data_IF_179571443734
#
_entry.id   IF_179571443734
#
_cell.length_a   1.000
_cell.length_b   1.000
_cell.length_c   1.000
_cell.angle_alpha   90.00
_cell.angle_beta   90.00
_cell.angle_gamma   90.00
#
_symmetry.space_group_name_H-M   'P 1'
#
loop_
_entity.id
_entity.type
_entity.pdbx_description
1 polymer ?
#
# COMPACT_ATOMS: atom_id res chain seq x y z
N UNK A 1 42.62 -13.99 -10.70
CA UNK A 1 43.37 -13.98 -9.37
C UNK A 1 44.37 -12.93 -9.31
N UNK A 2 44.37 -11.98 -9.28
CA UNK A 2 45.81 -10.96 -8.91
C UNK A 2 45.83 -10.84 -7.82
N UNK A 3 46.92 -11.03 -7.26
CA UNK A 3 47.75 -10.85 -6.19
C UNK A 3 48.79 -9.07 -5.81
N UNK A 4 48.10 -8.63 -5.10
CA UNK A 4 48.27 -7.90 -4.73
C UNK A 4 49.83 -8.04 -3.58
N UNK A 5 51.23 -6.90 -3.47
CA UNK A 5 52.17 -7.54 -2.43
C UNK A 5 52.21 -7.40 -1.34
N UNK A 6 50.71 -6.98 -0.74
CA UNK A 6 50.50 -6.85 0.34
C UNK A 6 49.10 -7.97 1.10
N UNK A 7 48.97 -9.23 0.46
CA UNK A 7 48.70 -10.26 1.12
C UNK A 7 46.74 -10.40 1.02
N UNK A 8 46.75 -9.11 0.61
CA UNK A 8 44.97 -8.93 0.11
C UNK A 8 44.59 -9.91 -0.96
N UNK A 9 43.58 -10.93 -0.59
CA UNK A 9 42.91 -11.15 -1.78
C UNK A 9 41.75 -10.86 -2.25
N UNK A 10 41.56 -10.09 -3.36
CA UNK A 10 40.09 -9.69 -3.81
C UNK A 10 39.44 -10.52 -4.43
N UNK A 11 38.40 -11.35 -3.96
CA UNK A 11 37.70 -11.95 -4.46
C UNK A 11 36.89 -11.48 -5.72
N UNK A 12 37.25 -11.55 -7.29
CA UNK A 12 36.64 -10.80 -8.00
C UNK A 12 34.75 -11.50 -8.11
N UNK A 13 33.93 -10.71 -7.14
CA UNK A 13 32.73 -10.98 -7.39
C UNK A 13 31.98 -10.75 -9.31
N UNK A 14 31.38 -11.63 -10.02
CA UNK A 14 31.40 -11.71 -11.47
C UNK A 14 30.77 -10.42 -11.49
N UNK A 15 30.49 -9.58 -12.69
CA UNK A 15 29.99 -8.18 -12.99
C UNK A 15 28.69 -8.14 -12.92
N UNK A 16 28.52 -9.57 -13.39
CA UNK A 16 26.52 -10.43 -13.44
C UNK A 16 26.01 -10.25 -11.77
N UNK A 17 26.87 -10.56 -11.06
CA UNK A 17 26.58 -10.77 -9.39
C UNK A 17 26.13 -9.19 -8.99
N UNK A 18 27.19 -8.28 -9.03
CA UNK A 18 26.93 -6.75 -8.58
C UNK A 18 25.82 -6.01 -9.59
N UNK A 19 25.70 -6.21 -11.03
CA UNK A 19 24.35 -5.50 -12.05
C UNK A 19 22.94 -6.54 -10.75
N UNK A 20 23.05 -7.91 -10.46
CA UNK A 20 22.37 -8.40 -9.94
C UNK A 20 21.78 -8.17 -8.74
N UNK A 21 22.30 -7.85 -7.36
CA UNK A 21 22.21 -6.76 -6.51
C UNK A 21 21.82 -5.41 -6.84
N UNK A 22 22.67 -4.83 -7.51
CA UNK A 22 21.85 -3.73 -7.64
C UNK A 22 20.33 -3.78 -8.63
N UNK A 23 20.29 -4.50 -9.58
CA UNK A 23 18.90 -4.86 -9.67
C UNK A 23 17.81 -4.99 -8.67
N UNK A 24 17.91 -6.10 -8.03
CA UNK A 24 17.95 -6.56 -6.65
C UNK A 24 17.16 -5.55 -5.96
N UNK A 25 18.24 -4.28 -5.83
CA UNK A 25 18.10 -2.94 -4.74
C UNK A 25 17.58 -1.99 -4.95
N UNK A 26 17.04 -2.15 -6.40
CA UNK A 26 16.26 -0.97 -7.53
C UNK A 26 14.99 -0.46 -6.35
N UNK A 27 14.29 -0.94 -6.17
CA UNK A 27 12.60 -0.66 -5.43
C UNK A 27 12.71 -1.26 -4.21
N UNK A 28 13.59 -2.00 -3.54
CA UNK A 28 13.65 -2.03 -1.77
C UNK A 28 13.51 -0.66 -1.47
N UNK A 29 13.20 -0.13 -0.11
CA UNK A 29 12.85 0.99 0.60
C UNK A 29 11.56 1.68 -0.24
N UNK A 30 11.32 1.46 -1.59
CA UNK A 30 9.73 2.30 -1.66
C UNK A 30 8.32 2.11 -1.56
N UNK A 31 7.64 2.57 -0.95
CA UNK A 31 6.37 2.49 -0.79
C UNK A 31 5.38 3.47 -2.10
N UNK A 32 4.37 2.86 -2.12
CA UNK A 32 3.31 3.00 -3.28
C UNK A 32 2.04 2.64 -2.49
N UNK A 33 1.40 4.34 -1.84
CA UNK A 33 0.14 4.23 -1.16
C UNK A 33 -0.34 4.75 -1.92
N UNK A 34 -2.12 3.67 -2.13
CA UNK A 34 -2.80 4.55 -2.91
C UNK A 34 -3.87 4.51 -1.16
N UNK A 35 -4.44 5.69 -1.21
CA UNK A 35 -5.88 6.03 0.04
C UNK A 35 -6.88 6.86 -0.90
N UNK A 36 -7.76 6.73 -0.28
CA UNK A 36 -9.18 7.24 -0.75
C UNK A 36 -9.85 6.57 0.15
N UNK A 37 -11.33 7.44 0.14
CA UNK A 37 -12.32 7.20 0.96
C UNK A 37 -13.28 5.88 0.43
N UNK A 38 -14.11 5.23 1.19
CA UNK A 38 -14.63 4.18 0.61
C UNK A 38 -15.84 3.84 -0.82
N UNK A 39 -15.62 3.38 -1.64
CA UNK A 39 -16.29 3.19 -3.14
C UNK A 39 -15.55 4.44 -3.96
N UNK A 40 -14.71 5.23 -3.96
CA UNK A 40 -13.75 5.61 -4.78
C UNK A 40 -12.97 4.57 -5.69
N UNK A 41 -12.88 2.87 -5.81
CA UNK A 41 -12.50 2.31 -6.40
C UNK A 41 -10.84 2.53 -6.37
N UNK A 42 -9.98 2.30 -5.48
CA UNK A 42 -8.68 2.56 -4.99
C UNK A 42 -8.12 0.91 -5.13
N UNK A 43 -9.04 0.00 -4.32
CA UNK A 43 -8.41 -1.68 -4.81
C UNK A 43 -8.72 -1.83 -6.21
N UNK A 44 -9.36 -1.34 -6.93
CA UNK A 44 -9.45 -1.56 -8.61
C UNK A 44 -8.19 -1.26 -9.16
N UNK A 45 -7.79 0.06 -8.96
CA UNK A 45 -6.82 0.69 -9.11
C UNK A 45 -5.56 -0.40 -8.42
N UNK A 46 -5.44 -0.44 -7.63
CA UNK A 46 -4.63 -1.48 -7.18
C UNK A 46 -3.67 -2.42 -7.48
N UNK A 47 -4.82 -3.17 -7.84
CA UNK A 47 -4.94 -4.48 -8.71
C UNK A 47 -4.96 -4.50 -9.93
N UNK A 48 -4.99 -3.18 -10.90
CA UNK A 48 -4.38 -3.19 -11.96
C UNK A 48 -3.03 -2.96 -11.86
N UNK A 49 -2.26 -1.81 -11.00
CA UNK A 49 -1.28 -1.70 -10.95
C UNK A 49 -0.35 -2.74 -10.51
N UNK A 50 -0.56 -3.38 -9.80
CA UNK A 50 0.40 -4.95 -9.26
C UNK A 50 -0.06 -5.93 -10.64
N UNK A 51 -1.36 -6.21 -11.36
CA UNK A 51 -1.09 -6.76 -12.56
C UNK A 51 -0.03 -6.34 -13.61
N UNK A 52 0.40 -5.09 -14.60
CA UNK A 52 1.32 -4.41 -14.73
C UNK A 52 2.84 -4.66 -14.34
N UNK A 53 3.04 -4.48 -12.88
CA UNK A 53 4.29 -4.90 -12.25
C UNK A 53 4.81 -6.00 -11.51
N UNK A 54 4.35 -7.24 -11.77
CA UNK A 54 4.47 -7.78 -10.86
C UNK A 54 5.56 -8.82 -10.25
N UNK A 55 6.82 -7.48 -11.19
CA UNK A 55 8.26 -8.21 -10.63
C UNK A 55 8.87 -7.23 -10.00
N UNK A 56 8.40 -5.68 -10.41
CA UNK A 56 8.62 -4.89 -9.14
C UNK A 56 7.78 -4.35 -8.24
N UNK A 57 6.81 -4.88 -7.57
CA UNK A 57 6.02 -4.35 -7.07
C UNK A 57 5.16 -5.89 -6.46
N UNK A 58 5.19 -6.00 -4.98
CA UNK A 58 3.77 -6.75 -3.81
C UNK A 58 3.12 -6.11 -2.89
N UNK A 59 2.10 -6.57 -3.24
CA UNK A 59 0.63 -5.93 -1.97
C UNK A 59 1.60 -6.27 -1.00
N UNK A 60 1.52 -5.70 -0.10
CA UNK A 60 1.57 -5.63 1.48
C UNK A 60 0.11 -5.98 2.50
N UNK A 61 -0.01 -7.54 2.48
CA UNK A 61 -1.01 -7.83 3.52
C UNK A 61 -1.28 -7.33 4.86
N UNK A 62 -2.05 -6.48 5.25
CA UNK A 62 -2.32 -5.82 6.38
C UNK A 62 -2.88 -6.94 7.84
N UNK A 63 -2.69 -6.63 9.01
CA UNK A 63 -2.96 -7.16 10.47
C UNK A 63 -3.75 -6.74 10.29
N UNK A 64 -5.23 -7.49 10.98
CA UNK A 64 -6.45 -6.74 11.80
C UNK A 64 -7.12 -7.73 13.02
N UNK A 65 -7.28 -6.90 13.85
CA UNK A 65 -7.86 -7.88 15.05
C UNK A 65 -9.08 -8.40 15.08
N UNK A 66 -10.48 -7.96 13.41
CA UNK A 66 -11.26 -8.54 13.42
C UNK A 66 -11.72 -10.23 12.94
N UNK A 67 -12.73 -10.82 12.81
CA UNK A 67 -13.07 -11.89 12.87
C UNK A 67 -12.61 -12.21 10.76
N UNK A 68 -12.50 -13.30 10.73
CA UNK A 68 -12.35 -13.63 9.31
C UNK A 68 -13.89 -13.75 8.36
N UNK A 69 -14.07 -13.15 7.44
CA UNK A 69 -15.40 -13.07 6.70
C UNK A 69 -15.67 -14.10 5.57
N UNK A 70 -16.77 -14.93 5.55
CA UNK A 70 -16.24 -15.99 4.68
C UNK A 70 -15.56 -16.55 4.11
N UNK A 71 -14.92 -16.76 3.38
CA UNK A 71 -13.67 -17.11 2.26
C UNK A 71 -12.02 -16.73 2.50
N UNK A 72 -12.33 -15.70 3.46
CA UNK A 72 -11.25 -15.10 3.53
C UNK A 72 -10.01 -15.79 4.35
N UNK A 73 -8.72 -15.81 3.89
CA UNK A 73 -7.51 -16.52 4.19
C UNK A 73 -6.51 -15.88 4.79
N UNK A 74 -6.24 -16.49 5.91
CA UNK A 74 -4.74 -16.06 6.81
C UNK A 74 -3.39 -15.52 5.98
N UNK A 75 -2.72 -14.86 6.19
CA UNK A 75 -1.38 -14.46 5.25
C UNK A 75 -1.68 -13.99 4.12
N UNK A 76 -3.28 -14.05 3.35
CA UNK A 76 -3.15 -14.03 2.11
C UNK A 76 -4.40 -12.53 2.00
N UNK A 77 -5.56 -12.49 2.69
CA UNK A 77 -6.59 -11.53 2.65
C UNK A 77 -6.24 -10.18 3.86
N UNK A 78 -5.48 -11.28 5.26
CA UNK A 78 -5.26 -10.06 6.43
C UNK A 78 -4.70 -11.28 6.85
N UNK A 79 -3.42 -10.72 7.95
CA UNK A 79 -3.14 -11.67 9.54
C UNK A 79 -3.92 -11.25 10.48
N UNK A 80 -5.12 -12.18 10.43
CA UNK A 80 -5.65 -12.16 11.55
C UNK A 80 -5.67 -12.48 12.78
N UNK A 81 -5.47 -11.64 13.63
CA UNK A 81 -4.79 -11.59 15.03
C UNK A 81 -5.84 -11.43 16.14
N UNK A 82 -6.01 -12.09 17.40
CA UNK A 82 -6.92 -11.59 18.55
C UNK A 82 -6.71 -10.13 18.61
N UNK A 83 -7.33 -9.47 19.55
CA UNK A 83 -7.24 -8.16 20.17
C UNK A 83 -6.07 -8.13 20.69
N UNK A 84 -5.69 -9.52 21.64
CA UNK A 84 -4.88 -9.11 22.97
C UNK A 84 -3.61 -9.21 22.08
N UNK A 85 -2.73 -10.09 20.76
CA UNK A 85 -1.80 -10.74 20.46
C UNK A 85 -1.71 -9.36 19.21
N UNK A 86 -2.54 -8.51 19.00
CA UNK A 86 -2.48 -7.00 18.07
C UNK A 86 -1.99 -5.97 18.85
N UNK A 87 -2.53 -5.71 20.32
CA UNK A 87 -2.11 -5.10 21.51
C UNK A 87 -0.78 -4.89 21.70
N UNK A 88 -0.24 -6.48 21.85
CA UNK A 88 1.31 -6.80 22.09
C UNK A 88 1.84 -6.63 21.20
N UNK A 89 1.57 -6.99 19.81
CA UNK A 89 2.62 -5.92 18.85
C UNK A 89 2.56 -4.78 18.99
N UNK A 90 1.58 -4.29 18.91
CA UNK A 90 2.17 -2.54 19.37
C UNK A 90 2.70 -2.36 20.20
N UNK A 91 2.72 -2.93 21.49
CA UNK A 91 3.60 -2.57 22.64
C UNK A 91 5.35 -2.62 22.24
N UNK A 92 5.42 -3.90 21.64
CA UNK A 92 6.32 -4.33 20.70
C UNK A 92 7.35 -3.67 19.71
N UNK A 93 6.12 -2.46 19.49
CA UNK A 93 6.80 -1.55 18.13
C UNK A 93 6.72 -2.70 16.88
N UNK A 94 5.90 -3.42 16.94
CA UNK A 94 6.24 -4.07 15.29
C UNK A 94 5.37 -3.69 14.42
N UNK A 95 4.48 -2.67 14.23
CA UNK A 95 3.57 -2.47 13.06
C UNK A 95 4.87 -0.59 12.72
N UNK A 96 4.11 -0.68 11.15
CA UNK A 96 4.99 0.38 10.63
C UNK A 96 3.49 1.65 11.14
N UNK A 97 2.29 1.58 11.24
CA UNK A 97 1.47 2.21 11.67
C UNK A 97 0.46 1.24 11.81
N UNK A 98 -0.81 1.78 12.69
CA UNK A 98 -2.27 1.08 12.96
C UNK A 98 -2.87 2.10 13.39
N UNK A 99 -4.47 1.43 13.51
CA UNK A 99 -5.59 2.38 13.87
C UNK A 99 -6.32 1.77 14.47
N UNK A 100 -7.52 2.12 15.60
CA UNK A 100 -8.59 1.82 15.59
C UNK A 100 -9.74 1.70 14.90
N UNK A 101 -10.00 1.69 13.86
CA UNK A 101 -11.43 1.76 13.02
C UNK A 101 -12.44 1.69 13.53
N UNK A 102 -12.11 1.00 14.50
CA UNK A 102 -13.66 0.63 15.18
C UNK A 102 -13.59 0.18 16.57
N UNK A 103 -14.95 0.38 17.69
CA UNK A 103 -14.35 -0.36 18.92
C UNK A 103 -13.81 -1.97 18.74
N UNK A 104 -12.59 -1.98 19.07
CA UNK A 104 -11.76 -3.09 19.31
C UNK A 104 -11.96 -3.57 18.23
N UNK A 105 -11.86 -3.35 16.92
CA UNK A 105 -11.28 -3.39 16.00
C UNK A 105 -10.08 -2.59 15.24
N UNK A 106 -8.97 -3.21 14.84
CA UNK A 106 -7.80 -3.01 14.59
C UNK A 106 -7.28 -3.05 13.36
N UNK A 107 -6.75 -2.29 12.45
CA UNK A 107 -5.87 -2.64 11.67
C UNK A 107 -4.37 -2.10 11.60
N UNK A 108 -3.52 -2.57 10.64
CA UNK A 108 -2.09 -2.09 10.62
C UNK A 108 -1.61 -2.61 9.86
N UNK A 109 0.08 -2.22 9.74
CA UNK A 109 1.08 -2.69 8.75
C UNK A 109 2.42 -3.07 9.85
N UNK A 110 2.34 -4.23 9.27
CA UNK A 110 3.53 -5.48 10.49
C UNK A 110 4.65 -4.64 9.49
N UNK A 111 5.95 -4.22 10.33
CA UNK A 111 7.55 -4.38 9.77
C UNK A 111 8.02 -5.27 9.21
N UNK A 112 7.93 -6.49 10.20
CA UNK A 112 8.25 -7.89 8.98
C UNK A 112 7.29 -7.86 7.92
N UNK A 113 6.75 -7.63 7.03
CA UNK A 113 5.52 -7.54 6.17
C UNK A 113 6.38 -6.78 4.90
N UNK A 114 6.82 -5.50 5.42
CA UNK A 114 7.17 -5.12 4.59
C UNK A 114 8.89 -5.35 4.28
N UNK A 115 9.35 -5.74 5.75
CA UNK A 115 10.68 -6.39 5.42
C UNK A 115 11.04 -7.41 4.44
N UNK A 116 10.05 -8.50 4.19
CA UNK A 116 9.54 -9.07 3.45
C UNK A 116 9.94 -9.51 2.20
N UNK A 117 8.73 -8.03 1.67
CA UNK A 117 8.53 -7.76 0.26
C UNK A 117 9.89 -6.60 -0.16
N UNK A 118 10.79 -6.17 0.52
CA UNK A 118 12.09 -5.39 0.05
C UNK A 118 13.24 -6.52 0.44
N UNK A 119 13.60 -7.63 0.81
CA UNK A 119 13.84 -8.51 0.83
C UNK A 119 14.29 -9.04 -0.30
N UNK A 120 12.62 -8.95 -0.93
CA UNK A 120 12.72 -9.55 -2.51
C UNK A 120 13.28 -8.50 -3.87
N UNK A 121 13.54 -7.18 -3.18
CA UNK A 121 14.01 -6.05 -4.10
C UNK A 121 12.69 -5.37 -4.71
N UNK A 122 11.29 -5.88 -3.86
CA UNK A 122 10.60 -4.81 -4.38
C UNK A 122 10.06 -3.89 -4.13
N UNK A 123 9.14 -3.22 -4.59
CA UNK A 123 8.60 -1.85 -4.19
C UNK A 123 7.16 -2.52 -3.02
N UNK A 124 6.87 -1.87 -1.82
CA UNK A 124 5.79 -2.08 -1.11
C UNK A 124 4.25 -1.50 -1.93
N UNK A 125 3.32 -1.83 -2.40
CA UNK A 125 1.69 -1.10 -2.26
C UNK A 125 1.20 -1.52 -1.45
N UNK A 126 0.38 -0.49 -1.38
CA UNK A 126 -0.63 -0.22 -0.27
C UNK A 126 -2.37 -0.04 -0.81
N UNK A 127 -3.09 -0.72 -0.12
CA UNK A 127 -4.59 -0.35 -0.35
C UNK A 127 -4.81 0.16 0.86
N UNK A 128 -5.14 1.28 1.42
CA UNK A 128 -5.09 1.74 3.18
C UNK A 128 -5.82 3.06 3.19
N UNK A 129 -6.55 3.04 4.35
CA UNK A 129 -7.16 4.45 3.85
C UNK A 129 -6.49 5.63 4.42
N UNK A 130 -7.30 6.94 4.26
CA UNK A 130 -6.78 7.81 4.55
C UNK A 130 -5.71 8.23 5.93
N UNK A 131 -5.88 8.04 6.81
CA UNK A 131 -5.37 8.37 8.07
C UNK A 131 -3.65 7.50 8.06
N UNK A 132 -3.72 5.81 7.67
CA UNK A 132 -2.93 5.30 7.39
C UNK A 132 -1.73 5.34 6.81
N UNK A 133 -2.50 5.78 5.43
CA UNK A 133 -1.71 6.10 4.18
C UNK A 133 -0.94 7.62 4.40
N UNK A 134 -1.58 8.88 4.71
CA UNK A 134 -1.15 10.21 5.36
C UNK A 134 0.39 9.52 6.84
N UNK A 135 -0.07 8.85 7.80
CA UNK A 135 1.02 8.14 8.48
C UNK A 135 2.18 7.56 8.18
N UNK A 136 2.12 6.65 6.59
CA UNK A 136 3.19 6.09 5.96
C UNK A 136 4.19 7.32 5.30
N UNK A 137 3.12 8.27 4.55
CA UNK A 137 4.20 9.17 4.02
C UNK A 137 4.55 10.29 4.51
N UNK A 138 4.32 10.69 6.15
CA UNK A 138 4.70 11.29 6.85
C UNK A 138 6.14 10.38 6.95
N UNK A 139 6.40 9.25 7.46
CA UNK A 139 7.11 8.72 7.86
C UNK A 139 8.33 8.31 7.03
N UNK A 140 7.66 8.19 5.76
CA UNK A 140 8.50 7.55 4.47
C UNK A 140 9.27 9.00 3.63
N UNK A 141 8.46 9.48 3.42
CA UNK A 141 8.78 10.86 2.48
C UNK A 141 8.77 10.92 1.45
N UNK A 142 9.99 11.25 0.80
CA UNK A 142 10.07 11.14 -0.78
C UNK A 142 10.52 9.12 -1.04
N UNK A 143 10.30 8.32 -0.04
CA UNK A 143 10.91 6.89 -0.71
C UNK A 143 9.52 5.99 -0.38
N UNK A 144 8.10 7.41 -0.20
CA UNK A 144 6.77 7.11 -0.55
C UNK A 144 6.24 7.67 -1.77
N UNK A 145 5.29 7.19 -2.19
CA UNK A 145 4.41 8.15 -3.28
C UNK A 145 3.01 7.54 -2.83
N UNK A 146 2.43 8.77 -2.35
CA UNK A 146 1.23 8.99 -1.81
C UNK A 146 0.08 9.39 -2.99
N UNK A 147 -0.69 8.59 -3.48
CA UNK A 147 -1.95 8.61 -4.07
C UNK A 147 -3.11 8.26 -3.69
N UNK A 148 -3.54 9.37 -3.67
CA UNK A 148 -5.16 9.76 -3.23
C UNK A 148 -5.98 9.42 -4.80
N UNK A 149 -6.95 8.40 -4.61
CA UNK A 149 -7.96 8.17 -5.44
C UNK A 149 -9.21 8.81 -5.29
N UNK A 150 -9.71 9.79 -6.37
CA UNK A 150 -10.75 10.81 -6.06
C UNK A 150 -11.81 10.50 -6.99
N UNK A 151 -12.75 10.05 -6.29
CA UNK A 151 -14.29 9.90 -6.76
C UNK A 151 -15.14 11.08 -7.31
N UNK A 152 -15.40 11.21 -8.58
CA UNK A 152 -15.84 12.14 -9.45
C UNK A 152 -16.89 12.99 -8.81
N UNK A 153 -17.88 12.79 -7.59
CA UNK A 153 -18.26 13.42 -6.65
C UNK A 153 -18.76 12.49 -5.71
N UNK A 154 -19.42 13.28 -4.81
CA UNK A 154 -19.99 12.55 -3.57
C UNK A 154 -21.73 11.71 -3.65
N UNK A 155 -21.99 12.41 -4.81
CA UNK A 155 -22.67 11.46 -5.28
C UNK A 155 -23.27 9.97 -6.14
N UNK A 156 -21.93 10.45 -6.75
CA UNK A 156 -21.49 9.18 -7.79
C UNK A 156 -21.11 8.24 -6.09
N UNK A 157 -20.78 8.70 -5.29
CA UNK A 157 -19.52 7.70 -4.35
C UNK A 157 -20.77 7.11 -3.69
N UNK A 158 -22.03 7.71 -2.99
CA UNK A 158 -23.43 7.15 -3.16
C UNK A 158 -23.74 6.67 -3.32
N UNK A 159 -23.99 6.15 -4.69
CA UNK A 159 -24.61 5.33 -5.71
C UNK A 159 -23.98 4.58 -5.82
N UNK A 160 -22.30 4.58 -5.82
CA UNK A 160 -21.07 3.05 -5.64
C UNK A 160 -21.71 2.46 -4.67
N UNK A 161 -22.05 3.06 -2.97
CA UNK A 161 -22.26 2.53 -1.52
C UNK A 161 -23.38 1.58 -1.86
N UNK A 162 -24.66 2.17 -2.41
CA UNK A 162 -25.44 1.62 -2.09
C UNK A 162 -25.44 0.25 -3.29
N UNK A 163 -25.12 0.28 -4.49
CA UNK A 163 -24.63 -0.81 -5.56
C UNK A 163 -24.35 -1.88 -5.00
N UNK A 164 -23.46 -1.99 -3.53
CA UNK A 164 -22.87 -3.04 -3.03
C UNK A 164 -23.65 -3.68 -1.89
N UNK A 165 -25.14 -3.27 -1.92
CA UNK A 165 -25.99 -4.42 -1.41
C UNK A 165 -25.89 -4.26 0.16
N UNK A 166 -24.99 -4.81 0.99
CA UNK A 166 -24.20 -4.78 1.95
C UNK A 166 -24.40 -4.49 3.32
N UNK A 167 -24.69 -3.23 2.68
CA UNK A 167 -24.81 -2.17 4.08
C UNK A 167 -26.53 -1.26 4.78
N UNK A 168 -26.56 -0.67 5.79
CA UNK A 168 -27.48 -0.51 6.28
C UNK A 168 -27.41 1.11 5.58
N UNK A 169 -28.34 1.96 5.54
CA UNK A 169 -28.29 3.05 4.95
C UNK A 169 -27.92 4.41 6.62
N UNK A 170 -27.60 3.74 7.61
CA UNK A 170 -26.59 4.30 8.56
C UNK A 170 -25.39 4.02 8.51
N UNK A 171 -24.99 3.12 7.82
CA UNK A 171 -23.64 2.72 7.62
C UNK A 171 -23.24 3.49 6.77
N UNK A 172 -24.31 3.40 5.78
CA UNK A 172 -23.87 4.74 4.25
C UNK A 172 -23.55 5.94 4.46
N UNK A 173 -24.54 6.11 5.50
CA UNK A 173 -24.36 7.69 5.73
C UNK A 173 -23.45 7.99 6.87
N UNK A 174 -22.84 7.29 7.59
CA UNK A 174 -21.46 7.67 8.03
C UNK A 174 -20.43 7.36 7.39
N UNK A 175 -20.40 6.77 5.89
CA UNK A 175 -19.36 6.25 5.01
C UNK A 175 -19.03 7.87 4.47
N UNK A 176 -20.36 8.50 4.28
CA UNK A 176 -20.09 10.09 3.54
C UNK A 176 -19.73 10.91 4.09
N UNK A 177 -20.09 10.90 5.20
CA UNK A 177 -19.89 12.21 6.03
C UNK A 177 -18.01 11.79 6.53
N UNK A 178 -17.46 10.18 6.48
CA UNK A 178 -15.91 10.31 6.68
C UNK A 178 -15.40 10.91 5.37
N UNK A 179 -16.09 10.18 4.15
CA UNK A 179 -15.64 10.54 3.06
C UNK A 179 -15.42 12.25 2.85
N UNK A 180 -16.50 12.81 3.03
CA UNK A 180 -16.41 14.36 2.87
C UNK A 180 -14.92 14.98 3.69
N UNK A 181 -15.27 14.73 5.10
CA UNK A 181 -13.68 14.61 5.48
C UNK A 181 -12.18 14.39 5.01
N UNK A 182 -12.12 13.07 4.49
CA UNK A 182 -11.09 12.50 3.62
C UNK A 182 -10.93 12.86 2.40
N UNK A 183 -11.51 13.41 1.94
CA UNK A 183 -11.44 14.35 0.89
C UNK A 183 -10.91 16.15 0.68
N UNK A 184 -10.84 16.62 1.64
CA UNK A 184 -10.53 17.50 2.14
C UNK A 184 -8.61 17.32 2.46
N UNK A 185 -8.05 15.79 2.54
CA UNK A 185 -6.94 15.61 2.90
C UNK A 185 -6.29 15.27 1.80
N UNK A 186 -7.24 15.28 0.59
CA UNK A 186 -6.33 15.18 -0.78
C UNK A 186 -5.21 16.18 -1.03
N UNK A 187 -4.99 16.64 -1.13
CA UNK A 187 -3.95 17.88 -1.21
C UNK A 187 -2.16 17.58 0.31
N UNK A 188 -3.12 16.17 1.00
CA UNK A 188 -1.56 16.19 1.88
C UNK A 188 -1.22 15.26 0.95
N UNK A 189 -1.21 14.61 0.17
CA UNK A 189 -1.02 13.47 -0.97
C UNK A 189 -0.11 14.17 -1.70
N UNK A 190 0.89 12.88 -2.16
CA UNK A 190 1.87 13.76 -3.82
C UNK A 190 0.68 14.02 -4.82
N UNK A 191 0.06 13.30 -4.94
CA UNK A 191 -0.83 13.37 -6.49
C UNK A 191 -2.50 12.50 -6.09
N UNK A 192 -3.00 13.26 -6.75
CA UNK A 192 -4.67 12.64 -7.04
C UNK A 192 -4.72 12.17 -8.52
N UNK A 193 -5.63 11.08 -8.44
CA UNK A 193 -6.54 10.31 -9.43
C UNK A 193 -7.65 10.57 -9.45
N UNK A 194 -8.24 11.34 -10.14
CA UNK A 194 -9.78 11.06 -10.73
C UNK A 194 -10.49 9.89 -11.14
N UNK A 195 -11.18 9.22 -10.49
CA UNK A 195 -11.54 8.02 -11.09
C UNK A 195 -12.84 8.30 -11.63
N UNK A 196 -12.71 8.90 -12.72
CA UNK A 196 -14.55 9.42 -13.37
C UNK A 196 -14.63 8.41 -14.63
N UNK A 197 -13.87 7.73 -14.92
CA UNK A 197 -13.32 6.97 -16.14
C UNK A 197 -12.16 5.77 -15.85
N UNK A 198 -12.78 4.34 -15.55
CA UNK A 198 -11.55 3.26 -15.07
C UNK A 198 -10.42 3.41 -15.77
N UNK A 199 -10.41 3.43 -17.11
CA UNK A 199 -9.64 3.16 -18.00
C UNK A 199 -8.41 4.13 -18.11
N UNK A 200 -9.05 5.50 -17.73
CA UNK A 200 -8.01 7.06 -17.75
C UNK A 200 -6.94 6.66 -16.49
N UNK A 201 -8.10 6.17 -15.67
CA UNK A 201 -7.51 6.26 -14.16
C UNK A 201 -6.40 5.05 -13.61
N UNK A 202 -6.77 4.16 -14.29
CA UNK A 202 -5.95 2.77 -14.43
C UNK A 202 -4.81 3.08 -15.33
N UNK A 203 -4.74 4.01 -16.35
CA UNK A 203 -3.20 4.51 -17.42
C UNK A 203 -2.72 5.77 -16.21
N UNK A 204 -3.45 6.21 -15.19
CA UNK A 204 -2.41 7.24 -14.94
C UNK A 204 -1.77 6.61 -13.61
N UNK A 205 -2.37 5.71 -13.36
CA UNK A 205 -1.84 4.99 -12.56
C UNK A 205 -0.93 4.05 -12.43
N UNK A 206 -0.83 3.11 -13.52
CA UNK A 206 0.52 2.95 -14.09
C UNK A 206 1.50 4.23 -14.30
N UNK A 207 1.23 5.12 -15.15
CA UNK A 207 2.88 6.34 -15.41
C UNK A 207 3.11 6.85 -14.34
N UNK A 208 2.12 7.01 -13.09
CA UNK A 208 2.91 7.64 -11.58
C UNK A 208 3.63 6.45 -11.23
N UNK A 209 3.70 4.93 -11.36
CA UNK A 209 3.86 4.21 -10.38
C UNK A 209 5.27 3.58 -11.03
N UNK A 210 5.06 4.10 -12.80
CA UNK A 210 6.04 3.63 -13.68
C UNK A 210 7.39 4.65 -13.39
N UNK A 211 7.06 6.32 -13.49
CA UNK A 211 7.95 6.92 -12.93
C UNK A 211 8.32 7.44 -11.69
N UNK A 212 7.84 7.07 -10.66
CA UNK A 212 8.43 6.55 -9.15
C UNK A 212 9.40 5.37 -9.16
N UNK A 213 8.86 4.15 -9.62
CA UNK A 213 10.19 3.10 -10.09
C UNK A 213 11.16 3.49 -10.56
N UNK A 214 11.48 4.76 -11.33
CA UNK A 214 12.03 4.71 -12.60
C UNK A 214 12.25 3.80 -13.68
N UNK A 215 11.25 3.54 -14.38
CA UNK A 215 10.92 2.42 -15.44
C UNK A 215 10.96 3.01 -16.25
N UNK A 216 11.62 2.93 -17.91
CA UNK A 216 11.35 3.79 -18.75
C UNK A 216 10.44 2.64 -19.55
N UNK A 217 9.67 3.43 -20.23
CA UNK A 217 8.74 2.38 -21.24
C UNK A 217 9.40 2.93 -22.62
#
# INVERSE_FOLDING_TARGET
MVRFEDGRSFCWMPALYFVVLLYLQMHSGKLIIFSAPSGSGKTTLVRHVLKTFPEQIEFSISATSRQKRGIEENGKDYYYLSVNDFKAKVANNEFLEWEEVYAGTHYGTLKAEVERIWAKGKAVIFDIDVEGGLNLKNQFKQQALGVFVMPPSIKILEERLHSRSTDSKDSIARRISKAEKELKTAELFDVFILNEHLEEACAKAEELVAEFLGIVR
#
